data_IF_034193855374
#
_entry.id   IF_034193855374
#
_cell.length_a   1.000
_cell.length_b   1.000
_cell.length_c   1.000
_cell.angle_alpha   90.00
_cell.angle_beta   90.00
_cell.angle_gamma   90.00
#
_symmetry.space_group_name_H-M   'P 1'
#
loop_
_entity.id
_entity.type
_entity.pdbx_description
1 polymer ?
#
# COMPACT_ATOMS: atom_id res chain seq x y z
N UNK A 1 11.74 -20.76 1.54
CA UNK A 1 12.83 -19.99 1.25
C UNK A 1 13.31 -19.05 0.88
N UNK A 2 13.19 -18.77 -0.69
CA UNK A 2 13.01 -17.56 -1.35
C UNK A 2 12.54 -16.28 -0.68
N UNK A 3 11.61 -16.28 -0.45
CA UNK A 3 10.24 -15.59 -0.21
C UNK A 3 10.72 -14.65 0.71
N UNK A 4 10.91 -15.35 2.31
CA UNK A 4 11.03 -15.36 3.56
C UNK A 4 12.81 -14.52 3.57
N UNK A 5 13.75 -15.52 3.14
CA UNK A 5 14.91 -14.64 2.49
C UNK A 5 15.05 -13.16 2.12
N UNK A 6 14.23 -12.51 1.05
CA UNK A 6 14.10 -11.36 0.05
C UNK A 6 12.72 -10.52 1.48
N UNK A 7 12.28 -11.05 2.09
CA UNK A 7 11.68 -10.03 2.96
C UNK A 7 12.56 -9.94 4.33
N UNK A 8 13.43 -10.58 5.01
CA UNK A 8 14.53 -10.70 5.68
C UNK A 8 15.27 -9.78 5.13
N UNK A 9 16.15 -10.45 4.50
CA UNK A 9 16.98 -8.99 3.66
C UNK A 9 16.59 -7.20 3.44
N UNK A 10 15.33 -7.46 2.99
CA UNK A 10 14.41 -6.07 3.02
C UNK A 10 14.16 -5.20 4.37
N UNK A 11 14.74 -5.77 5.50
CA UNK A 11 13.94 -5.22 6.62
C UNK A 11 15.22 -5.19 7.41
N UNK A 12 16.74 -5.41 6.95
CA UNK A 12 17.89 -5.56 7.76
C UNK A 12 18.50 -4.12 8.51
N UNK A 13 17.80 -3.39 7.40
CA UNK A 13 18.00 -1.96 8.06
C UNK A 13 17.19 -0.81 9.09
N UNK A 14 16.31 -2.14 9.72
CA UNK A 14 15.07 -1.83 10.54
C UNK A 14 15.17 -2.47 11.97
N UNK A 15 15.90 -3.45 12.46
CA UNK A 15 16.68 -4.18 13.29
C UNK A 15 16.08 -3.71 14.77
N UNK A 16 16.59 -2.18 14.98
CA UNK A 16 15.94 -1.68 16.44
C UNK A 16 14.10 -1.69 16.21
N UNK A 17 13.29 -1.38 14.94
CA UNK A 17 12.18 -1.47 15.12
C UNK A 17 11.64 -2.95 14.95
N UNK A 18 12.29 -4.21 14.42
CA UNK A 18 12.29 -4.96 14.73
C UNK A 18 12.27 -5.94 16.13
N UNK A 19 13.55 -5.21 17.08
CA UNK A 19 13.34 -5.53 18.32
C UNK A 19 12.20 -5.40 19.06
N UNK A 20 11.74 -4.28 19.02
CA UNK A 20 10.50 -2.77 19.47
C UNK A 20 9.16 -3.88 19.66
N UNK A 21 8.91 -4.37 17.96
CA UNK A 21 7.84 -5.42 17.79
C UNK A 21 8.11 -6.67 18.22
N UNK A 22 9.35 -7.23 18.55
CA UNK A 22 9.04 -8.36 19.31
C UNK A 22 9.12 -8.51 21.16
N UNK A 23 9.62 -7.45 21.56
CA UNK A 23 9.68 -7.04 22.98
C UNK A 23 7.98 -6.73 23.20
N UNK A 24 7.51 -6.04 22.12
CA UNK A 24 5.63 -5.62 22.51
C UNK A 24 4.85 -6.91 22.00
N UNK A 25 5.82 -8.37 22.14
CA UNK A 25 4.82 -9.26 21.64
C UNK A 25 3.73 -8.83 20.23
N UNK A 26 4.21 -8.43 19.17
CA UNK A 26 3.11 -8.23 18.31
C UNK A 26 3.36 -9.11 17.36
N UNK A 27 2.48 -9.66 16.72
CA UNK A 27 2.30 -11.12 15.62
C UNK A 27 2.43 -10.78 14.42
N UNK A 28 3.50 -10.99 14.35
CA UNK A 28 3.47 -10.84 12.28
C UNK A 28 2.54 -11.33 11.78
N UNK A 29 1.91 -10.49 10.86
CA UNK A 29 0.87 -10.44 9.74
C UNK A 29 1.14 -10.51 8.46
N UNK A 30 0.26 -10.52 7.49
CA UNK A 30 0.88 -10.66 6.16
C UNK A 30 -0.51 -9.60 5.38
N UNK A 31 0.14 -8.45 4.13
CA UNK A 31 -0.44 -7.70 3.73
C UNK A 31 -0.01 -8.13 2.46
N UNK A 32 -1.10 -7.92 1.57
CA UNK A 32 -1.13 -8.20 0.44
C UNK A 32 -0.38 -6.93 -0.35
N UNK A 33 0.94 -6.89 -1.29
CA UNK A 33 1.73 -5.71 -1.90
C UNK A 33 1.32 -5.23 -2.85
N UNK A 34 0.05 -5.83 -3.85
CA UNK A 34 -0.54 -5.11 -4.27
C UNK A 34 -1.88 -5.01 -4.71
N UNK A 35 -3.19 -3.84 -4.76
CA UNK A 35 -4.66 -3.70 -4.62
C UNK A 35 -5.22 -3.83 -6.04
N UNK A 36 -6.26 -3.88 -6.32
CA UNK A 36 -6.65 -3.48 -7.51
C UNK A 36 -8.06 -2.83 -7.38
N UNK A 37 -8.76 -1.66 -7.52
CA UNK A 37 -9.73 -0.67 -7.58
C UNK A 37 -10.55 -1.77 -7.99
N UNK A 38 -11.71 -1.49 -7.15
CA UNK A 38 -13.11 -2.43 -7.16
C UNK A 38 -13.89 -1.29 -8.19
N UNK A 39 -14.59 -1.68 -8.99
CA UNK A 39 -15.15 -0.70 -9.89
C UNK A 39 -14.72 0.70 -10.32
N UNK A 40 -13.89 0.85 -10.49
CA UNK A 40 -12.99 1.91 -11.36
C UNK A 40 -13.74 2.28 -12.28
N UNK A 41 -14.18 3.66 -12.05
CA UNK A 41 -14.57 4.47 -13.25
C UNK A 41 -14.36 5.79 -13.26
N UNK A 42 -14.06 6.92 -14.35
CA UNK A 42 -14.01 7.62 -14.27
C UNK A 42 -14.01 8.53 -15.30
N UNK A 43 -14.40 9.96 -15.41
CA UNK A 43 -15.22 10.87 -16.74
C UNK A 43 -14.19 11.87 -16.12
N UNK A 44 -13.60 12.82 -17.30
CA UNK A 44 -13.36 14.13 -17.57
C UNK A 44 -14.67 15.03 -17.10
N UNK A 45 -14.43 16.13 -16.37
CA UNK A 45 -15.56 17.12 -16.07
C UNK A 45 -15.22 18.23 -17.37
N UNK A 46 -14.25 18.38 -17.11
CA UNK A 46 -13.58 19.37 -18.22
C UNK A 46 -11.88 18.78 -18.26
N UNK A 47 -10.99 19.66 -19.59
CA UNK A 47 -9.88 19.69 -19.06
C UNK A 47 -8.89 19.80 -18.56
N UNK A 48 -9.39 20.08 -17.46
CA UNK A 48 -8.61 20.35 -15.97
C UNK A 48 -8.92 19.20 -15.14
N UNK A 49 -10.12 18.86 -14.84
CA UNK A 49 -10.96 18.07 -13.73
C UNK A 49 -11.05 16.56 -14.05
N UNK A 50 -10.75 15.82 -13.30
CA UNK A 50 -11.49 14.08 -13.43
C UNK A 50 -11.93 13.71 -12.38
N UNK A 51 -12.83 13.26 -12.88
CA UNK A 51 -13.75 12.56 -11.36
C UNK A 51 -13.47 10.81 -11.70
N UNK A 52 -13.01 10.54 -10.65
CA UNK A 52 -12.67 9.05 -10.23
C UNK A 52 -13.58 8.61 -9.31
N UNK A 53 -14.38 7.04 -9.51
CA UNK A 53 -15.21 6.94 -8.46
C UNK A 53 -14.68 5.31 -8.48
N UNK A 54 -14.29 4.84 -7.44
CA UNK A 54 -13.93 3.18 -7.19
C UNK A 54 -14.08 2.96 -5.74
N UNK A 55 -13.62 1.34 -5.42
CA UNK A 55 -14.35 0.92 -3.72
C UNK A 55 -12.69 0.32 -3.76
N UNK A 56 -12.60 0.33 -2.47
CA UNK A 56 -11.34 -0.62 -1.65
C UNK A 56 -11.42 -1.46 -0.92
N UNK A 57 -10.52 -2.42 -0.69
CA UNK A 57 -10.65 -3.15 0.70
C UNK A 57 -10.51 -2.74 1.79
N UNK A 58 -10.93 -3.21 2.99
CA UNK A 58 -10.48 -2.75 4.30
C UNK A 58 -8.91 -2.34 4.26
N UNK A 59 -8.71 -1.54 5.07
CA UNK A 59 -6.62 -0.90 4.79
C UNK A 59 -6.63 -0.58 3.95
N UNK A 60 -7.26 -0.47 2.82
CA UNK A 60 -6.43 0.23 1.26
C UNK A 60 -6.75 1.65 1.50
N UNK A 61 -5.68 2.47 0.86
CA UNK A 61 -6.26 3.91 1.12
C UNK A 61 -6.61 4.58 -0.69
N UNK A 62 -6.97 5.33 -0.41
CA UNK A 62 -7.62 5.93 -2.02
C UNK A 62 -6.48 6.87 -2.31
N UNK A 63 -5.31 7.47 -1.21
CA UNK A 63 -3.99 7.97 -1.81
C UNK A 63 -3.10 7.31 -2.34
N UNK A 64 -3.03 6.10 -2.08
CA UNK A 64 -2.23 5.19 -3.01
C UNK A 64 -2.68 4.80 -4.52
N UNK A 65 -3.69 5.19 -4.51
CA UNK A 65 -3.80 5.21 -6.08
C UNK A 65 -3.94 6.17 -6.70
N UNK A 66 -4.07 7.49 -6.03
CA UNK A 66 -4.20 8.90 -6.75
C UNK A 66 -2.49 8.61 -7.05
N UNK A 67 -1.58 8.57 -5.97
CA UNK A 67 -0.18 8.37 -6.07
C UNK A 67 0.13 7.81 -7.34
N UNK A 68 -0.85 6.78 -8.13
CA UNK A 68 -0.08 5.68 -9.23
C UNK A 68 -0.34 6.41 -10.58
N UNK A 69 -1.33 7.59 -10.55
CA UNK A 69 -2.17 8.30 -11.49
C UNK A 69 -1.79 9.70 -11.91
N UNK A 70 -1.50 10.59 -10.24
CA UNK A 70 -1.58 11.72 -10.44
C UNK A 70 0.26 12.22 -9.52
N UNK A 71 0.63 13.38 -10.21
CA UNK A 71 1.85 13.87 -9.62
C UNK A 71 1.80 14.92 -8.21
N UNK A 72 2.14 14.44 -7.55
CA UNK A 72 2.07 15.43 -6.70
C UNK A 72 3.46 16.23 -6.19
N UNK A 73 3.32 17.75 -6.43
CA UNK A 73 4.58 18.42 -5.91
C UNK A 73 4.72 19.30 -4.74
#
# INVERSE_FOLDING_TARGET
AKAADIETKSLRSYETLLDGLRKLNISASRRPLRTKPENLKWSWIDETTLNIHFSLRKGCYATSLLREICLFN
#
